data_IF_871534449341
#
_entry.id   IF_871534449341
#
_cell.length_a   1.000
_cell.length_b   1.000
_cell.length_c   1.000
_cell.angle_alpha   90.00
_cell.angle_beta   90.00
_cell.angle_gamma   90.00
#
_symmetry.space_group_name_H-M   'P 1'
#
loop_
_entity.id
_entity.type
_entity.pdbx_description
1 polymer ?
#
# COMPACT_ATOMS: atom_id res chain seq x y z
N UNK A 1 -14.43 17.03 -10.53
CA UNK A 1 -13.42 18.05 -10.74
C UNK A 1 -12.06 17.14 -10.21
N UNK A 2 -11.63 16.16 -9.38
CA UNK A 2 -10.40 15.86 -9.26
C UNK A 2 -10.26 14.35 -10.37
N UNK A 3 -11.59 14.26 -10.91
CA UNK A 3 -11.45 12.97 -11.75
C UNK A 3 -10.58 13.61 -13.37
N UNK A 4 -11.23 14.79 -13.22
CA UNK A 4 -10.93 15.89 -14.61
C UNK A 4 -9.12 15.62 -14.66
N UNK A 5 -9.38 16.54 -13.52
CA UNK A 5 -7.85 16.74 -12.80
C UNK A 5 -6.69 15.17 -13.25
N UNK A 6 -7.30 14.46 -12.76
CA UNK A 6 -6.66 12.85 -12.51
C UNK A 6 -6.48 12.97 -13.82
N UNK A 7 -7.49 13.06 -15.25
CA UNK A 7 -7.32 12.11 -16.65
C UNK A 7 -6.27 13.53 -17.37
N UNK A 8 -6.31 14.26 -17.02
CA UNK A 8 -5.54 15.96 -17.62
C UNK A 8 -4.08 15.29 -17.09
N UNK A 9 -3.73 15.00 -15.91
CA UNK A 9 -2.40 14.65 -15.38
C UNK A 9 -1.79 13.41 -16.16
N UNK A 10 -3.00 12.25 -16.37
CA UNK A 10 -2.44 11.25 -16.94
C UNK A 10 -2.44 10.89 -18.05
N UNK A 11 -3.17 11.44 -18.85
CA UNK A 11 -3.21 11.31 -20.24
C UNK A 11 -2.37 12.27 -21.35
N UNK A 12 -2.47 13.52 -20.64
CA UNK A 12 -2.26 14.75 -21.54
C UNK A 12 -0.12 14.49 -21.60
N UNK A 13 0.38 13.97 -20.23
CA UNK A 13 1.91 14.34 -20.32
C UNK A 13 2.71 12.72 -21.34
N UNK A 14 1.24 11.47 -21.36
CA UNK A 14 1.83 10.85 -22.13
C UNK A 14 2.19 11.10 -23.52
N UNK A 15 1.16 12.23 -24.00
CA UNK A 15 1.19 12.25 -25.22
C UNK A 15 2.49 13.64 -25.33
N UNK A 16 2.91 14.19 -24.43
CA UNK A 16 4.11 14.84 -24.28
C UNK A 16 5.53 14.25 -24.98
N UNK A 17 6.39 15.20 -25.79
CA UNK A 17 7.90 14.88 -25.71
C UNK A 17 8.38 14.62 -24.57
N UNK A 18 9.56 13.53 -25.12
CA UNK A 18 10.56 14.40 -23.84
C UNK A 18 11.00 15.29 -23.87
N UNK A 19 10.81 15.80 -21.95
CA UNK A 19 11.81 17.13 -21.52
C UNK A 19 12.96 17.29 -21.19
N UNK A 20 13.46 17.96 -22.04
CA UNK A 20 14.99 18.66 -22.49
C UNK A 20 15.71 18.11 -21.02
N UNK A 21 16.59 18.42 -20.77
CA UNK A 21 17.45 18.19 -19.79
C UNK A 21 17.60 19.30 -18.82
N UNK A 22 17.24 20.79 -19.66
CA UNK A 22 17.14 21.34 -19.03
C UNK A 22 16.57 21.76 -18.20
N UNK A 23 15.12 21.03 -18.39
CA UNK A 23 13.71 21.83 -18.16
C UNK A 23 13.39 21.53 -16.74
N UNK A 24 12.73 22.45 -16.16
CA UNK A 24 12.40 22.26 -14.82
C UNK A 24 10.87 22.16 -14.43
N UNK A 25 10.46 21.99 -13.71
CA UNK A 25 9.02 21.33 -12.82
C UNK A 25 8.45 22.56 -13.51
N UNK A 26 8.53 23.45 -13.28
CA UNK A 26 7.85 24.65 -13.88
C UNK A 26 6.77 25.03 -15.03
N UNK A 27 8.35 24.31 -15.74
CA UNK A 27 8.19 24.83 -17.38
C UNK A 27 7.66 23.64 -18.14
N UNK A 28 7.67 22.18 -17.51
CA UNK A 28 7.79 21.43 -18.22
C UNK A 28 6.68 20.56 -17.93
N UNK A 29 5.59 20.24 -18.56
CA UNK A 29 4.09 19.65 -17.99
C UNK A 29 4.19 18.28 -17.33
N UNK A 30 5.08 17.56 -18.46
CA UNK A 30 5.54 15.90 -18.03
C UNK A 30 6.16 15.87 -16.08
N UNK A 31 6.88 16.82 -16.15
CA UNK A 31 7.94 16.64 -15.33
C UNK A 31 6.91 17.13 -13.74
N UNK A 32 6.37 18.03 -13.91
CA UNK A 32 5.14 18.75 -13.51
C UNK A 32 4.01 17.91 -12.50
N UNK A 33 3.50 16.94 -13.59
CA UNK A 33 2.61 15.69 -13.81
C UNK A 33 2.99 14.60 -12.65
N UNK A 34 4.36 14.27 -13.01
CA UNK A 34 5.08 13.53 -12.05
C UNK A 34 5.51 14.38 -10.77
N UNK A 35 5.51 14.95 -10.71
CA UNK A 35 5.66 15.46 -9.35
C UNK A 35 4.31 15.33 -8.80
N UNK A 36 3.50 15.97 -9.23
CA UNK A 36 2.06 16.17 -8.75
C UNK A 36 1.77 14.57 -7.99
N UNK A 37 1.90 13.36 -9.18
CA UNK A 37 1.33 12.60 -8.83
C UNK A 37 2.06 11.52 -8.15
N UNK A 38 3.26 11.70 -8.48
CA UNK A 38 4.43 10.21 -7.47
C UNK A 38 4.62 11.12 -6.24
N UNK A 39 5.17 12.50 -6.37
CA UNK A 39 5.90 13.22 -5.27
C UNK A 39 4.73 14.13 -4.15
N UNK A 40 3.52 14.10 -4.54
CA UNK A 40 2.81 14.75 -3.64
C UNK A 40 1.25 13.47 -3.47
N UNK A 41 1.06 13.56 -4.40
CA UNK A 41 -0.35 12.68 -4.53
C UNK A 41 -0.11 11.10 -3.50
N UNK A 42 0.51 10.79 -3.67
CA UNK A 42 0.86 9.19 -3.28
C UNK A 42 1.25 9.38 -1.74
N UNK A 43 2.44 10.23 -1.39
CA UNK A 43 2.24 10.30 -0.11
C UNK A 43 1.41 10.66 0.68
N UNK A 44 1.29 12.10 -0.10
CA UNK A 44 -0.59 12.47 0.65
C UNK A 44 -1.07 11.71 1.34
N UNK A 45 -1.60 10.89 -0.08
CA UNK A 45 -3.01 9.70 0.38
C UNK A 45 -2.45 8.82 1.77
N UNK A 46 -0.98 8.48 1.58
CA UNK A 46 -0.50 7.75 2.50
C UNK A 46 -0.47 8.18 3.76
N UNK A 47 -0.56 9.34 4.09
CA UNK A 47 -0.25 10.46 5.11
C UNK A 47 -1.65 10.56 5.53
N UNK A 48 -2.91 10.78 4.76
CA UNK A 48 -4.17 10.52 4.88
C UNK A 48 -4.85 9.57 5.38
N UNK A 49 -4.22 8.30 5.06
CA UNK A 49 -5.09 7.12 5.22
C UNK A 49 -4.37 6.91 6.91
N UNK A 50 -3.56 7.33 7.49
CA UNK A 50 -2.84 7.06 8.52
C UNK A 50 -3.24 7.41 9.90
N UNK A 51 -3.98 9.01 9.29
CA UNK A 51 -4.71 10.12 9.96
C UNK A 51 -5.98 9.88 10.22
N UNK A 52 -6.25 9.35 8.77
CA UNK A 52 -8.18 9.93 8.75
C UNK A 52 -8.66 8.72 8.46
N UNK A 53 -8.00 7.32 8.17
CA UNK A 53 -8.48 6.41 7.65
C UNK A 53 -8.21 6.40 6.01
N UNK A 54 -9.41 5.95 5.40
CA UNK A 54 -9.39 5.92 4.24
C UNK A 54 -10.53 6.90 3.26
N UNK A 55 -10.18 7.79 3.69
CA UNK A 55 -11.17 9.20 3.03
C UNK A 55 -10.65 9.63 2.14
N UNK A 56 -9.21 9.09 1.52
CA UNK A 56 -9.20 9.82 0.03
C UNK A 56 -9.92 8.48 -1.10
N UNK A 57 -10.30 7.31 -0.47
CA UNK A 57 -11.19 6.56 -0.98
C UNK A 57 -12.20 6.48 -1.45
N UNK A 58 -13.07 6.99 -0.38
CA UNK A 58 -14.52 7.67 -0.63
C UNK A 58 -14.92 9.13 -0.83
N UNK A 59 -13.62 9.96 -0.69
CA UNK A 59 -13.90 11.00 -0.93
C UNK A 59 -13.24 12.08 -2.68
N UNK A 60 -12.11 11.14 -2.10
CA UNK A 60 -10.57 11.61 -3.50
C UNK A 60 -10.49 11.09 -4.52
N UNK A 61 -10.82 9.68 -4.65
CA UNK A 61 -10.08 8.40 -5.24
C UNK A 61 -11.10 8.72 -6.42
N UNK A 62 -10.05 9.17 -7.78
CA UNK A 62 -10.85 9.24 -9.22
C UNK A 62 -11.04 7.84 -9.69
N UNK A 63 -10.55 6.71 -9.14
CA UNK A 63 -10.95 5.75 -9.80
C UNK A 63 -12.05 5.06 -8.97
N UNK A 64 -12.03 5.55 -7.84
CA UNK A 64 -13.30 5.34 -7.07
C UNK A 64 -15.04 5.81 -7.30
N UNK A 65 -14.59 7.18 -7.59
CA UNK A 65 -15.67 7.96 -7.98
C UNK A 65 -16.44 7.27 -9.85
N UNK A 66 -14.96 7.28 -10.67
CA UNK A 66 -15.42 6.46 -11.74
C UNK A 66 -16.18 4.95 -11.97
N UNK A 67 -15.67 4.67 -11.12
CA UNK A 67 -16.64 3.00 -10.74
C UNK A 67 -17.72 2.93 -10.28
N UNK A 68 -18.14 3.95 -9.22
CA UNK A 68 -19.45 4.17 -8.68
C UNK A 68 -20.25 5.01 -9.66
N UNK A 69 -19.36 5.72 -10.47
CA UNK A 69 -20.51 6.12 -11.90
C UNK A 69 -20.81 5.15 -12.72
N UNK A 70 -19.78 4.52 -12.82
CA UNK A 70 -20.18 3.92 -13.89
C UNK A 70 -21.47 2.39 -13.49
N UNK A 71 -21.16 1.91 -12.12
CA UNK A 71 -21.87 1.31 -11.35
C UNK A 71 -23.07 1.46 -11.23
N UNK A 72 -23.76 2.59 -11.27
CA UNK A 72 -24.88 2.95 -11.51
C UNK A 72 -26.18 2.64 -13.14
N UNK A 73 -24.91 2.12 -13.49
CA UNK A 73 -25.60 1.96 -15.02
C UNK A 73 -25.04 0.23 -15.20
N UNK A 74 -24.35 0.24 -14.18
CA UNK A 74 -23.93 -1.74 -14.54
C UNK A 74 -25.18 -3.04 -14.00
N UNK A 75 -25.14 -3.85 -14.78
CA UNK A 75 -26.34 -4.91 -15.47
C UNK A 75 -26.68 -5.54 -14.31
N UNK A 76 -25.79 -5.67 -13.35
CA UNK A 76 -26.08 -6.24 -11.51
C UNK A 76 -26.22 -7.64 -11.62
N UNK A 77 -24.81 -8.06 -12.59
CA UNK A 77 -24.60 -9.65 -12.57
C UNK A 77 -24.19 -9.98 -11.31
N UNK A 78 -24.30 -10.91 -10.97
CA UNK A 78 -24.08 -11.59 -9.50
C UNK A 78 -22.33 -11.46 -9.54
N UNK A 79 -21.92 -11.89 -8.25
CA UNK A 79 -20.80 -11.47 -8.15
C UNK A 79 -20.06 -13.08 -8.92
N UNK A 80 -19.12 -12.99 -9.10
CA UNK A 80 -18.63 -14.74 -9.24
C UNK A 80 -17.49 -14.59 -7.85
N UNK A 81 -17.98 -16.15 -7.20
CA UNK A 81 -17.23 -16.17 -6.14
C UNK A 81 -15.82 -16.59 -5.92
N UNK A 82 -15.40 -16.52 -7.41
CA UNK A 82 -13.59 -16.04 -7.20
C UNK A 82 -13.31 -14.80 -6.90
N UNK A 83 -14.18 -13.74 -7.21
CA UNK A 83 -13.31 -12.40 -7.45
C UNK A 83 -13.90 -11.98 -5.66
N UNK A 84 -14.55 -12.72 -5.29
CA UNK A 84 -14.77 -12.46 -3.39
C UNK A 84 -13.51 -12.99 -2.65
N UNK A 85 -12.69 -13.28 -3.13
CA UNK A 85 -11.67 -14.02 -2.24
C UNK A 85 -10.88 -12.87 -1.93
N UNK A 86 -10.69 -12.54 -0.29
CA UNK A 86 -9.89 -11.56 0.17
C UNK A 86 -8.51 -11.86 -0.10
N UNK A 87 -7.78 -12.71 -0.80
CA UNK A 87 -6.39 -12.47 -1.15
C UNK A 87 -6.12 -11.47 -2.28
N UNK A 88 -7.23 -11.11 -3.08
CA UNK A 88 -7.07 -10.11 -5.05
C UNK A 88 -6.19 -9.46 -3.73
N UNK A 89 -6.73 -8.14 -3.38
CA UNK A 89 -6.14 -7.39 -3.14
C UNK A 89 -4.22 -7.52 -2.94
N UNK A 90 -4.18 -8.10 -1.85
CA UNK A 90 -2.66 -8.56 -1.90
C UNK A 90 -2.32 -9.09 -3.06
N UNK A 91 -3.08 -10.13 -3.78
CA UNK A 91 -2.10 -9.98 -5.46
C UNK A 91 -2.01 -8.87 -6.22
N UNK A 92 -2.94 -8.10 -6.48
CA UNK A 92 -2.84 -7.01 -7.32
C UNK A 92 -1.80 -5.98 -6.81
N UNK A 93 -2.00 -6.09 -5.62
CA UNK A 93 -0.68 -4.69 -5.30
C UNK A 93 0.82 -5.44 -5.67
N UNK A 94 1.14 -6.98 -5.09
CA UNK A 94 2.08 -7.30 -6.23
C UNK A 94 2.73 -7.28 -7.44
N UNK A 95 1.23 -7.78 -8.40
CA UNK A 95 1.36 -7.45 -9.26
C UNK A 95 1.20 -6.51 -10.14
N UNK A 96 0.37 -5.43 -9.40
CA UNK A 96 1.04 -4.01 -10.03
C UNK A 96 2.42 -3.13 -9.52
N UNK A 97 2.84 -3.74 -8.37
CA UNK A 97 4.01 -3.26 -8.33
C UNK A 97 5.04 -3.91 -9.03
N UNK A 98 5.41 -5.02 -9.32
CA UNK A 98 5.76 -5.56 -9.91
C UNK A 98 5.90 -5.42 -11.52
N UNK A 99 4.84 -5.10 -11.85
CA UNK A 99 4.68 -4.59 -13.45
C UNK A 99 5.21 -2.81 -13.06
N UNK A 100 4.97 -2.27 -12.23
CA UNK A 100 5.46 -0.85 -12.27
C UNK A 100 6.59 -0.81 -12.33
N UNK A 101 7.35 -1.46 -11.48
CA UNK A 101 8.75 -1.33 -11.66
C UNK A 101 9.62 -2.29 -12.95
N UNK A 102 8.76 -2.57 -13.63
CA UNK A 102 9.16 -3.50 -14.60
C UNK A 102 9.36 -2.45 -15.93
N UNK A 103 8.04 -1.29 -15.72
CA UNK A 103 7.91 -0.87 -16.66
C UNK A 103 8.29 0.65 -16.35
N UNK A 104 8.97 1.21 -15.43
CA UNK A 104 9.26 2.58 -15.18
C UNK A 104 7.92 3.41 -14.73
N UNK A 105 7.26 2.91 -13.89
CA UNK A 105 6.00 3.42 -14.11
C UNK A 105 6.45 5.06 -13.33
N UNK A 106 7.12 5.44 -12.78
CA UNK A 106 7.51 6.73 -12.18
C UNK A 106 8.35 7.23 -12.95
N UNK A 107 9.00 6.87 -13.75
CA UNK A 107 9.72 7.98 -14.71
C UNK A 107 8.92 8.39 -15.81
N UNK A 108 8.47 7.28 -16.51
CA UNK A 108 7.76 7.65 -17.98
C UNK A 108 6.16 7.50 -17.68
N UNK A 109 5.48 8.73 -18.10
CA UNK A 109 4.29 8.80 -18.37
C UNK A 109 3.29 8.16 -19.14
N UNK A 110 4.16 7.24 -20.25
CA UNK A 110 3.25 6.23 -20.94
C UNK A 110 2.85 4.99 -19.88
N UNK A 111 4.15 4.64 -19.68
CA UNK A 111 3.84 3.37 -18.25
C UNK A 111 2.82 3.74 -17.44
N UNK A 112 3.05 5.17 -16.66
CA UNK A 112 1.43 5.48 -15.76
C UNK A 112 0.19 5.32 -16.48
N UNK A 113 0.20 5.83 -17.80
CA UNK A 113 -0.69 5.95 -18.34
C UNK A 113 -1.37 4.10 -18.28
N UNK A 114 -0.37 3.49 -18.94
CA UNK A 114 -0.85 2.47 -19.22
C UNK A 114 -1.46 1.32 -17.83
N UNK A 115 -0.71 1.81 -16.78
CA UNK A 115 -1.14 1.01 -15.30
C UNK A 115 -2.00 1.63 -15.06
N UNK A 116 -2.35 3.11 -14.84
CA UNK A 116 -3.10 3.79 -14.11
C UNK A 116 -4.07 4.00 -14.59
N UNK A 117 -4.10 4.02 -16.20
CA UNK A 117 -5.51 4.33 -17.30
C UNK A 117 -6.27 2.82 -17.32
N UNK A 118 -5.11 1.83 -17.38
CA UNK A 118 -5.64 0.50 -17.48
C UNK A 118 -6.41 0.35 -16.13
N UNK A 119 -6.16 0.32 -15.11
CA UNK A 119 -7.11 0.30 -13.74
C UNK A 119 -7.88 0.77 -13.91
N UNK A 120 -8.21 1.85 -14.29
CA UNK A 120 -9.64 2.65 -14.20
C UNK A 120 -10.61 2.25 -14.86
N UNK A 121 -10.10 1.68 -16.62
CA UNK A 121 -10.68 1.35 -17.76
C UNK A 121 -10.80 0.03 -16.49
N UNK A 122 -10.40 -0.78 -16.17
CA UNK A 122 -10.85 -2.23 -15.43
C UNK A 122 -11.63 -1.84 -14.60
N UNK A 123 -11.76 -0.77 -13.50
CA UNK A 123 -12.73 -0.54 -12.73
C UNK A 123 -14.04 0.06 -13.26
N UNK A 124 -14.16 0.32 -14.12
CA UNK A 124 -15.07 1.21 -14.76
C UNK A 124 -15.97 -0.06 -14.96
N UNK A 125 -14.83 -1.31 -16.33
CA UNK A 125 -15.88 -2.60 -16.36
C UNK A 125 -16.20 -3.11 -15.31
N UNK A 126 -15.73 -3.21 -14.33
CA UNK A 126 -16.31 -3.88 -13.17
C UNK A 126 -17.41 -3.82 -12.63
N UNK A 127 -17.35 -1.93 -12.57
CA UNK A 127 -18.41 -1.27 -12.27
C UNK A 127 -19.40 -1.64 -12.91
N UNK A 128 -19.68 -1.74 -14.69
CA UNK A 128 -20.71 -1.97 -15.40
C UNK A 128 -21.05 -3.52 -15.56
N UNK A 129 -20.15 -4.33 -15.62
CA UNK A 129 -20.62 -5.87 -15.32
C UNK A 129 -21.07 -6.04 -14.32
N UNK A 130 -20.64 -5.47 -13.01
CA UNK A 130 -21.29 -6.46 -11.63
C UNK A 130 -21.85 -5.47 -11.02
N UNK A 131 -21.62 -3.87 -10.97
CA UNK A 131 -22.19 -2.87 -9.74
C UNK A 131 -23.74 -2.51 -9.86
N UNK A 132 -24.23 -2.42 -8.59
CA UNK A 132 -25.48 -2.25 -8.40
C UNK A 132 -25.37 -0.61 -7.59
N UNK A 133 -24.95 0.35 -8.12
CA UNK A 133 -24.05 1.60 -7.17
C UNK A 133 -23.26 1.27 -5.92
N UNK A 134 -22.70 0.27 -6.21
CA UNK A 134 -21.81 -0.14 -5.47
C UNK A 134 -20.61 -0.23 -5.68
N UNK A 135 -19.71 -0.17 -4.87
CA UNK A 135 -17.39 0.13 -5.19
C UNK A 135 -16.74 -1.28 -5.30
N UNK A 136 -17.10 -2.24 -6.23
CA UNK A 136 -16.84 -3.77 -6.03
C UNK A 136 -15.49 -4.16 -6.44
N UNK A 137 -15.20 -2.73 -7.22
CA UNK A 137 -13.92 -2.61 -7.92
C UNK A 137 -12.87 -2.23 -6.43
N UNK A 138 -13.06 -1.00 -5.62
CA UNK A 138 -12.35 -0.88 -4.99
C UNK A 138 -12.53 -1.92 -3.58
N UNK A 139 -13.15 -2.51 -3.52
CA UNK A 139 -13.40 -3.58 -2.51
C UNK A 139 -12.73 -5.16 -2.55
N UNK A 140 -12.62 -5.54 -3.83
CA UNK A 140 -11.90 -6.91 -4.02
C UNK A 140 -10.84 -6.73 -4.79
N UNK A 141 -10.77 -5.78 -5.99
CA UNK A 141 -9.28 -5.89 -6.57
C UNK A 141 -8.87 -4.75 -6.82
N UNK A 142 -8.91 -3.73 -6.00
CA UNK A 142 -7.69 -2.15 -6.15
C UNK A 142 -6.80 -3.07 -5.36
N UNK A 143 -5.42 -2.37 -6.27
CA UNK A 143 -4.43 -3.27 -5.90
C UNK A 143 -4.26 -2.25 -4.44
N UNK A 144 -4.67 -1.19 -4.32
CA UNK A 144 -4.11 -0.50 -2.62
C UNK A 144 -4.96 -0.82 -1.82
N UNK A 145 -6.22 -1.41 -2.11
CA UNK A 145 -6.95 -2.00 -0.78
C UNK A 145 -6.62 -2.25 0.24
N UNK A 146 -5.65 -3.31 -0.18
CA UNK A 146 -5.36 -4.46 1.12
C UNK A 146 -4.31 -3.36 1.56
N UNK A 147 -3.45 -2.46 1.15
CA UNK A 147 -2.52 -1.83 2.15
C UNK A 147 -3.33 -0.30 2.62
N UNK A 148 -4.22 0.07 1.95
CA UNK A 148 -4.73 1.16 2.96
C UNK A 148 -6.12 0.22 3.77
N UNK A 149 -6.34 -0.65 3.97
CA UNK A 149 -7.15 -1.48 5.02
C UNK A 149 -6.01 -1.41 6.15
N UNK A 150 -5.39 -1.67 5.69
CA UNK A 150 -4.55 -2.58 7.28
C UNK A 150 -3.57 -0.89 7.59
N UNK A 151 -3.24 0.02 6.77
CA UNK A 151 -2.76 1.01 7.35
C UNK A 151 -4.03 1.90 8.36
N UNK A 152 -4.85 1.78 8.03
CA UNK A 152 -6.02 2.58 8.47
C UNK A 152 -6.54 1.93 9.46
N UNK A 153 -6.35 1.05 10.36
CA UNK A 153 -6.06 0.84 11.25
C UNK A 153 -5.41 1.28 12.56
N UNK A 154 -4.50 2.28 12.41
CA UNK A 154 -4.19 3.11 13.44
C UNK A 154 -4.66 4.80 13.16
N UNK A 155 -5.29 4.76 12.25
CA UNK A 155 -6.08 6.15 11.74
C UNK A 155 -6.86 6.65 13.41
N UNK A 156 -6.40 7.81 13.74
CA UNK A 156 -6.87 8.06 14.98
C UNK A 156 -8.83 8.75 14.86
N UNK A 157 -8.86 9.08 13.37
CA UNK A 157 -10.30 9.66 13.30
C UNK A 157 -10.74 8.69 12.45
N UNK A 158 -11.50 8.22 12.84
CA UNK A 158 -12.84 7.03 12.12
C UNK A 158 -14.19 7.37 12.60
N UNK A 159 -14.59 6.52 11.49
CA UNK A 159 -16.46 6.36 12.32
C UNK A 159 -16.82 5.05 13.03
N UNK A 160 -17.21 5.65 14.70
CA UNK A 160 -17.75 4.51 15.23
C UNK A 160 -19.06 4.74 14.87
N UNK A 161 -19.40 3.26 15.08
CA UNK A 161 -20.72 2.58 15.47
C UNK A 161 -21.17 2.40 16.64
N UNK A 162 -22.94 3.31 17.42
CA UNK A 162 -22.72 2.66 18.14
C UNK A 162 -23.73 1.76 18.10
N UNK A 163 -23.47 0.70 19.26
CA UNK A 163 -25.03 -0.16 18.41
C UNK A 163 -26.05 -0.29 18.82
N UNK A 164 -25.75 0.09 20.77
CA UNK A 164 -26.48 0.28 21.40
C UNK A 164 -27.87 1.38 20.54
N UNK A 165 -27.20 2.01 20.62
CA UNK A 165 -27.98 3.05 19.95
C UNK A 165 -28.74 2.65 18.52
N UNK A 166 -27.65 2.18 17.86
CA UNK A 166 -28.52 1.91 16.44
C UNK A 166 -29.82 0.88 16.98
N UNK A 167 -29.96 0.16 17.83
CA UNK A 167 -30.88 -0.96 18.18
C UNK A 167 -31.84 -0.16 18.98
N UNK A 168 -31.83 1.06 19.68
CA UNK A 168 -33.02 1.16 20.41
C UNK A 168 -34.02 1.92 19.05
N UNK A 169 -33.19 2.52 17.81
CA UNK A 169 -34.32 3.37 16.83
C UNK A 169 -34.74 2.19 15.97
N UNK A 170 -34.86 0.88 16.46
CA UNK A 170 -34.92 -0.32 15.49
C UNK A 170 -36.74 -0.33 15.75
N UNK A 171 -37.36 0.40 16.75
CA UNK A 171 -39.00 -0.19 17.31
C UNK A 171 -39.63 0.62 16.13
N UNK A 172 -40.87 0.14 15.67
CA UNK A 172 -42.33 0.39 15.44
C UNK A 172 -42.52 2.33 15.37
N UNK A 173 -41.96 2.96 13.75
CA UNK A 173 -42.70 3.69 13.91
C UNK A 173 -41.47 5.14 13.89
N UNK A 174 -40.18 4.74 13.78
CA UNK A 174 -38.86 5.93 13.21
C UNK A 174 -38.17 5.04 12.00
N UNK A 175 -39.07 5.78 10.76
CA UNK A 175 -37.84 5.02 9.28
C UNK A 175 -37.34 6.00 9.05
N UNK A 176 -36.25 5.31 8.71
CA UNK A 176 -34.57 6.21 8.54
C UNK A 176 -34.73 5.65 6.65
N UNK A 177 -33.64 6.38 5.97
CA UNK A 177 -33.74 5.67 4.64
C UNK A 177 -32.53 5.07 4.53
N UNK A 178 -32.88 3.53 4.52
CA UNK A 178 -31.73 3.23 4.27
C UNK A 178 -29.84 3.76 3.61
N UNK A 179 -28.69 3.35 4.44
CA UNK A 179 -27.85 4.36 3.67
C UNK A 179 -27.22 3.25 2.62
N UNK A 180 -26.78 3.94 1.47
CA UNK A 180 -26.28 3.10 0.37
C UNK A 180 -24.92 3.03 0.54
N UNK A 181 -23.83 2.21 1.52
CA UNK A 181 -22.82 2.15 1.60
C UNK A 181 -21.91 1.22 0.59
N UNK A 182 -21.15 2.45 0.05
CA UNK A 182 -20.56 2.03 -1.24
C UNK A 182 -19.34 0.89 -1.04
N UNK A 183 -18.78 0.53 -0.45
CA UNK A 183 -18.18 -0.40 -0.19
C UNK A 183 -18.81 -2.10 0.29
N UNK A 184 -19.81 -1.87 0.66
CA UNK A 184 -20.57 -2.80 0.97
C UNK A 184 -20.39 -3.56 2.53
N UNK A 185 -20.23 -2.19 3.36
CA UNK A 185 -19.82 -2.57 4.91
C UNK A 185 -21.15 -2.49 5.43
N UNK A 186 -21.11 -3.69 6.15
CA UNK A 186 -22.07 -3.77 7.27
C UNK A 186 -21.87 -2.69 8.13
N UNK A 187 -22.96 -1.33 8.17
CA UNK A 187 -22.90 0.18 9.01
C UNK A 187 -23.20 -0.84 10.50
N UNK A 188 -24.22 -1.08 10.39
CA UNK A 188 -24.50 -1.90 11.50
C UNK A 188 -23.42 -2.56 12.68
N UNK A 189 -22.65 -3.21 11.90
CA UNK A 189 -21.68 -4.15 12.86
C UNK A 189 -20.26 -3.91 12.28
N UNK A 190 -20.20 -2.71 11.95
CA UNK A 190 -18.70 -2.03 11.76
C UNK A 190 -18.30 -2.00 12.86
N UNK A 191 -16.63 -2.73 13.08
CA UNK A 191 -15.92 -2.57 14.42
C UNK A 191 -14.75 -1.85 13.86
N UNK A 192 -14.06 -2.41 12.15
CA UNK A 192 -12.66 -2.08 12.06
C UNK A 192 -12.61 -0.31 10.98
N UNK A 193 -11.79 0.24 10.67
CA UNK A 193 -11.85 1.34 9.57
C UNK A 193 -11.24 0.44 8.55
N UNK A 194 -10.92 -0.75 8.39
CA UNK A 194 -10.50 -1.62 7.36
C UNK A 194 -10.98 -1.27 6.08
N UNK A 195 -12.26 -1.55 6.11
CA UNK A 195 -13.35 -1.66 5.15
C UNK A 195 -14.07 -0.41 4.67
N UNK A 196 -13.92 0.32 5.58
CA UNK A 196 -14.99 1.92 5.92
C UNK A 196 -14.01 2.90 5.04
N UNK A 197 -14.83 3.31 3.75
CA UNK A 197 -14.01 4.35 3.20
C UNK A 197 -13.78 5.69 3.77
N UNK A 198 -14.62 5.88 4.62
CA UNK A 198 -15.26 6.96 5.42
C UNK A 198 -15.54 8.14 4.38
N UNK A 199 -16.56 7.99 4.00
CA UNK A 199 -17.18 9.05 3.07
C UNK A 199 -18.08 9.71 3.41
N UNK A 200 -18.68 9.57 4.66
CA UNK A 200 -19.39 10.03 5.73
C UNK A 200 -20.95 10.14 5.36
N UNK A 201 -21.70 9.13 4.14
CA UNK A 201 -22.90 8.86 4.04
C UNK A 201 -23.59 8.37 4.77
N UNK A 202 -22.77 7.34 6.05
CA UNK A 202 -23.87 7.06 6.71
C UNK A 202 -23.77 7.61 8.34
N UNK A 203 -22.89 8.95 8.16
CA UNK A 203 -23.15 9.82 9.33
C UNK A 203 -24.32 10.48 9.63
N UNK A 204 -24.16 10.19 11.00
CA UNK A 204 -25.68 10.65 11.67
C UNK A 204 -26.55 9.43 11.81
N UNK A 205 -26.55 8.66 11.06
CA UNK A 205 -27.42 7.17 10.93
C UNK A 205 -28.02 6.83 12.32
N UNK A 206 -29.13 7.05 12.78
CA UNK A 206 -29.97 6.68 14.04
C UNK A 206 -29.16 7.38 15.22
N UNK A 207 -28.71 8.04 14.78
CA UNK A 207 -27.97 8.96 15.95
C UNK A 207 -26.86 8.17 16.30
N UNK A 208 -26.46 7.01 15.54
CA UNK A 208 -25.61 5.81 16.62
C UNK A 208 -24.07 6.08 15.11
N UNK A 209 -23.79 6.59 14.21
CA UNK A 209 -22.88 6.45 13.28
C UNK A 209 -22.19 7.94 13.64
N UNK A 210 -21.20 8.35 13.84
CA UNK A 210 -20.48 9.33 14.27
C UNK A 210 -18.55 9.69 13.73
N UNK A 211 -18.13 10.63 13.11
CA UNK A 211 -17.18 10.23 13.34
C UNK A 211 -16.19 10.55 15.28
N UNK A 212 -15.34 9.91 15.41
CA UNK A 212 -14.83 9.69 16.49
C UNK A 212 -13.34 9.68 16.78
N UNK A 213 -12.91 10.15 17.63
CA UNK A 213 -11.29 10.15 17.83
C UNK A 213 -10.77 8.39 18.19
N UNK A 214 -10.12 8.02 18.00
CA UNK A 214 -9.54 6.70 19.00
C UNK A 214 -8.41 6.70 18.87
N UNK A 215 -7.91 5.81 19.85
CA UNK A 215 -6.40 5.64 19.83
C UNK A 215 -5.97 5.09 18.68
N UNK A 216 -4.58 5.36 17.96
CA UNK A 216 -4.38 4.04 16.86
C UNK A 216 -3.79 3.15 17.11
N UNK A 217 -3.58 2.65 18.77
CA UNK A 217 -3.72 0.96 19.09
C UNK A 217 -4.94 0.34 19.37
N UNK A 218 -5.97 1.08 19.34
CA UNK A 218 -7.34 0.45 19.78
C UNK A 218 -7.56 -0.90 19.07
N UNK A 219 -7.39 -0.59 17.69
CA UNK A 219 -7.28 -1.88 16.63
C UNK A 219 -6.56 -3.19 16.93
N UNK A 220 -5.48 -2.80 17.03
CA UNK A 220 -4.19 -3.40 17.27
C UNK A 220 -4.31 -4.59 18.37
N UNK A 221 -5.06 -4.00 19.60
CA UNK A 221 -5.05 -3.75 21.00
C UNK A 221 -6.21 -4.52 21.41
N UNK A 222 -7.09 -4.94 20.32
CA UNK A 222 -8.51 -5.45 20.75
C UNK A 222 -8.67 -6.74 20.05
N UNK A 223 -8.91 -7.81 21.49
CA UNK A 223 -8.86 -9.40 20.96
C UNK A 223 -10.05 -9.61 20.36
N UNK A 224 -10.93 -8.59 20.46
CA UNK A 224 -12.12 -9.49 20.21
C UNK A 224 -12.55 -9.51 18.46
N UNK A 225 -11.48 -8.31 18.29
CA UNK A 225 -11.70 -8.41 16.93
C UNK A 225 -10.92 -9.69 16.19
N UNK A 226 -11.38 -10.04 14.89
CA UNK A 226 -10.45 -10.88 14.19
C UNK A 226 -9.73 -10.59 13.46
N UNK A 227 -7.98 -11.19 13.76
CA UNK A 227 -6.83 -10.73 13.03
C UNK A 227 -7.52 -11.75 11.41
N UNK A 228 -7.18 -11.04 10.14
CA UNK A 228 -7.30 -11.59 9.15
C UNK A 228 -6.28 -12.22 8.53
N UNK A 229 -6.14 -13.45 8.28
CA UNK A 229 -4.75 -13.65 7.49
C UNK A 229 -4.50 -12.90 6.25
N UNK A 230 -5.56 -12.21 5.08
CA UNK A 230 -4.70 -11.64 4.39
C UNK A 230 -4.57 -10.11 4.45
N UNK A 231 -4.83 -9.54 5.58
CA UNK A 231 -4.15 -8.80 6.58
C UNK A 231 -2.85 -8.44 6.64
N UNK A 232 -2.64 -9.80 7.49
CA UNK A 232 -1.10 -9.95 8.04
C UNK A 232 -0.05 -10.56 6.77
N UNK A 233 -0.95 -10.90 5.58
CA UNK A 233 0.24 -11.36 4.78
C UNK A 233 0.43 -10.12 3.94
N UNK A 234 -0.39 -8.98 3.59
CA UNK A 234 -0.43 -7.74 2.78
C UNK A 234 0.66 -7.22 3.70
N UNK A 235 0.66 -6.71 4.73
CA UNK A 235 1.44 -6.17 5.62
C UNK A 235 2.87 -6.58 5.59
N UNK A 236 2.97 -8.17 5.85
CA UNK A 236 4.48 -8.63 6.24
C UNK A 236 5.08 -9.07 4.95
N UNK A 237 4.27 -9.29 3.94
CA UNK A 237 4.80 -9.78 2.79
C UNK A 237 4.63 -8.64 1.11
N UNK A 238 3.41 -8.13 1.48
CA UNK A 238 3.18 -6.83 0.07
C UNK A 238 3.87 -5.78 0.67
N UNK A 239 3.57 -5.13 2.35
CA UNK A 239 4.12 -3.40 2.34
C UNK A 239 5.72 -3.80 2.82
N UNK A 240 5.89 -4.78 4.14
CA UNK A 240 7.20 -4.61 4.50
C UNK A 240 7.93 -5.66 3.51
N UNK A 241 7.31 -6.57 2.99
CA UNK A 241 8.31 -7.25 2.02
C UNK A 241 8.45 -6.69 0.77
N UNK A 242 7.84 -6.74 -0.55
CA UNK A 242 7.56 -7.01 -1.55
C UNK A 242 7.87 -5.01 -2.17
N UNK A 243 6.90 -4.20 -1.39
CA UNK A 243 7.05 -3.20 -1.63
C UNK A 243 8.73 -2.22 -1.26
N UNK A 244 8.69 -2.78 -0.21
CA UNK A 244 10.21 -2.72 0.25
C UNK A 244 11.59 -2.74 -0.76
N UNK A 245 11.28 -4.39 -0.78
CA UNK A 245 11.92 -4.41 -1.84
C UNK A 245 12.14 -3.02 -3.66
N UNK A 246 11.27 -3.46 -3.48
CA UNK A 246 10.72 -2.16 -5.07
C UNK A 246 11.84 -0.52 -4.32
N UNK A 247 11.51 -0.45 -3.74
CA UNK A 247 12.20 1.04 -3.39
C UNK A 247 13.64 0.55 -3.15
N UNK A 248 13.75 -0.37 -3.04
CA UNK A 248 15.58 -0.68 -2.59
C UNK A 248 16.47 -1.12 -3.98
N UNK A 249 15.43 -1.85 -4.82
CA UNK A 249 16.50 -2.55 -5.84
C UNK A 249 17.16 -1.71 -6.64
N UNK A 250 16.92 -0.40 -7.04
CA UNK A 250 17.48 0.55 -7.67
C UNK A 250 18.94 0.94 -7.17
N UNK A 251 19.06 0.83 -6.15
CA UNK A 251 20.07 1.53 -5.01
C UNK A 251 20.76 0.50 -4.78
N UNK A 252 20.91 -0.69 -4.49
CA UNK A 252 21.37 -2.12 -3.70
C UNK A 252 22.27 -2.24 -4.94
N UNK A 253 23.62 -2.37 -4.04
CA UNK A 253 24.83 -2.61 -4.55
C UNK A 253 24.87 -3.86 -4.83
N UNK A 254 24.02 -4.96 -4.11
CA UNK A 254 24.17 -6.11 -3.86
C UNK A 254 23.08 -6.37 -5.89
N UNK A 255 22.59 -5.84 -6.07
CA UNK A 255 21.76 -6.23 -7.36
C UNK A 255 22.46 -5.98 -8.43
N UNK A 256 23.45 -4.47 -7.87
CA UNK A 256 24.35 -4.58 -9.19
C UNK A 256 25.43 -5.41 -9.52
N UNK A 257 26.10 -5.71 -8.60
CA UNK A 257 26.96 -7.04 -8.12
C UNK A 257 26.04 -8.24 -8.48
N UNK A 258 25.37 -8.55 -8.34
CA UNK A 258 24.72 -9.87 -9.16
C UNK A 258 24.38 -9.60 -10.49
N UNK A 259 23.80 -8.34 -10.73
CA UNK A 259 23.88 -8.38 -12.38
C UNK A 259 25.09 -8.58 -13.38
N UNK A 260 25.85 -7.43 -12.95
CA UNK A 260 27.25 -7.89 -13.51
C UNK A 260 28.11 -8.75 -13.44
N UNK A 261 27.65 -9.97 -12.48
CA UNK A 261 28.27 -11.31 -12.66
C UNK A 261 27.29 -12.55 -13.11
N UNK A 262 25.77 -11.91 -13.33
CA UNK A 262 25.23 -12.56 -13.90
C UNK A 262 25.53 -12.71 -15.90
N UNK A 263 25.80 -11.59 -15.47
CA UNK A 263 25.90 -10.85 -17.19
C UNK A 263 27.29 -10.98 -17.80
N UNK A 264 28.55 -11.16 -17.25
CA UNK A 264 29.62 -11.82 -17.35
C UNK A 264 29.57 -13.34 -17.72
N UNK A 265 28.82 -14.30 -16.82
CA UNK A 265 28.66 -16.01 -16.64
C UNK A 265 27.44 -15.79 -18.10
N UNK A 266 26.77 -15.22 -18.64
CA UNK A 266 25.85 -15.38 -19.87
C UNK A 266 27.06 -15.00 -20.68
N UNK A 267 27.72 -14.10 -20.71
CA UNK A 267 28.59 -13.61 -21.91
C UNK A 267 29.70 -14.88 -22.31
N UNK A 268 30.69 -15.35 -20.94
CA UNK A 268 30.95 -16.59 -21.04
C UNK A 268 30.62 -17.86 -21.99
N UNK A 269 29.50 -17.87 -21.71
CA UNK A 269 28.47 -19.08 -22.36
C UNK A 269 27.51 -18.60 -23.60
N UNK A 270 28.48 -18.02 -23.97
CA UNK A 270 27.67 -17.50 -24.95
C UNK A 270 26.16 -17.07 -25.34
N UNK A 271 25.83 -17.21 -24.27
CA UNK A 271 24.01 -17.10 -24.27
C UNK A 271 23.11 -15.35 -24.36
N UNK A 272 23.36 -14.84 -25.49
CA UNK A 272 23.23 -13.21 -26.12
C UNK A 272 21.68 -12.76 -25.70
N UNK A 273 21.17 -14.26 -26.00
CA UNK A 273 19.37 -13.80 -26.33
C UNK A 273 19.21 -13.02 -24.91
N UNK A 274 19.39 -13.60 -23.62
CA UNK A 274 18.91 -12.98 -22.66
C UNK A 274 19.68 -11.53 -22.16
N UNK A 275 20.57 -10.88 -23.41
CA UNK A 275 21.48 -10.14 -23.02
C UNK A 275 20.34 -8.81 -24.24
N UNK A 276 19.56 -9.52 -24.89
CA UNK A 276 19.06 -8.72 -25.85
C UNK A 276 18.04 -7.57 -25.09
N UNK A 277 18.05 -6.48 -25.70
CA UNK A 277 16.58 -5.37 -25.35
C UNK A 277 15.81 -4.92 -26.43
N UNK A 278 15.48 -5.95 -27.13
CA UNK A 278 14.60 -5.51 -28.25
C UNK A 278 12.79 -6.36 -27.28
N UNK A 279 12.60 -5.52 -26.11
CA UNK A 279 11.47 -6.10 -25.90
C UNK A 279 10.65 -4.78 -25.81
N UNK A 280 9.55 -5.23 -26.06
CA UNK A 280 8.25 -3.89 -26.17
C UNK A 280 8.07 -3.57 -24.89
N UNK A 281 7.63 -1.50 -25.28
CA UNK A 281 8.36 -0.41 -23.81
C UNK A 281 6.86 -1.11 -22.75
N UNK A 282 5.53 -1.80 -22.99
CA UNK A 282 4.99 -2.12 -22.10
C UNK A 282 5.14 -3.46 -21.48
N UNK A 283 6.08 -4.11 -21.55
CA UNK A 283 6.55 -5.07 -21.08
C UNK A 283 7.79 -5.00 -20.00
N UNK A 284 9.20 -4.45 -20.81
CA UNK A 284 9.60 -3.83 -20.41
C UNK A 284 10.27 -2.67 -20.69
N UNK A 285 10.56 -1.60 -19.73
CA UNK A 285 11.27 -0.38 -19.70
C UNK A 285 12.22 -0.41 -21.15
N UNK A 286 11.56 0.29 -22.54
CA UNK A 286 12.46 0.20 -23.87
C UNK A 286 12.02 2.11 -24.50
N UNK A 287 13.25 2.91 -23.72
CA UNK A 287 12.76 4.08 -24.23
C UNK A 287 14.72 4.39 -24.98
N UNK A 288 14.58 4.62 -26.44
CA UNK A 288 16.06 4.30 -26.67
C UNK A 288 16.32 6.11 -26.48
N UNK A 289 15.85 7.08 -26.91
CA UNK A 289 15.82 7.81 -26.65
C UNK A 289 16.54 9.03 -25.29
N UNK A 290 15.89 7.74 -24.76
CA UNK A 290 16.42 8.30 -22.81
C UNK A 290 17.61 7.34 -22.88
N UNK A 291 18.13 6.82 -23.57
CA UNK A 291 19.20 5.47 -23.29
C UNK A 291 18.93 4.68 -21.71
N UNK A 292 17.55 4.78 -21.97
CA UNK A 292 17.43 3.37 -20.70
C UNK A 292 16.46 2.34 -21.17
N UNK A 293 17.28 1.32 -21.43
CA UNK A 293 16.54 0.22 -22.51
C UNK A 293 16.98 -1.07 -21.01
N UNK A 294 15.66 -2.17 -20.67
CA UNK A 294 16.39 -2.98 -19.88
C UNK A 294 16.06 -4.28 -21.18
N UNK A 295 17.41 -4.84 -20.98
CA UNK A 295 17.08 -6.41 -21.17
C UNK A 295 16.44 -7.46 -20.55
N UNK A 296 16.15 -8.52 -21.17
CA UNK A 296 15.32 -9.95 -20.23
C UNK A 296 16.05 -10.21 -18.89
N UNK A 297 17.39 -9.82 -19.09
CA UNK A 297 17.75 -10.29 -17.80
C UNK A 297 18.21 -9.63 -16.96
N UNK A 298 17.76 -8.40 -17.23
CA UNK A 298 17.45 -7.52 -16.14
C UNK A 298 15.88 -7.74 -15.61
N UNK A 299 15.15 -7.42 -16.61
CA UNK A 299 13.61 -8.34 -16.30
C UNK A 299 13.49 -9.19 -15.56
N UNK A 300 14.15 -10.27 -15.30
CA UNK A 300 14.22 -11.52 -14.72
C UNK A 300 14.93 -10.84 -13.36
N UNK A 301 15.87 -10.04 -13.33
CA UNK A 301 16.51 -10.34 -12.04
C UNK A 301 15.58 -9.09 -10.98
N UNK A 302 14.79 -8.52 -11.72
CA UNK A 302 13.99 -7.02 -11.12
C UNK A 302 13.24 -8.50 -10.34
N UNK A 303 12.52 -9.29 -11.26
CA UNK A 303 11.53 -9.90 -10.70
C UNK A 303 11.74 -11.07 -9.50
N UNK A 304 12.90 -11.29 -9.91
CA UNK A 304 13.82 -12.14 -8.78
C UNK A 304 13.93 -11.73 -7.60
N UNK A 305 14.59 -10.33 -7.72
CA UNK A 305 14.52 -9.16 -6.61
C UNK A 305 13.93 -8.86 -5.89
N UNK A 306 12.36 -8.77 -6.50
CA UNK A 306 11.42 -8.34 -6.03
C UNK A 306 10.67 -9.46 -5.33
N UNK A 307 10.03 -10.39 -5.92
CA UNK A 307 9.60 -11.67 -5.82
C UNK A 307 10.30 -12.59 -4.85
N UNK A 308 11.06 -12.62 -5.08
CA UNK A 308 12.06 -13.27 -3.91
C UNK A 308 12.48 -13.17 -2.77
N UNK A 309 13.36 -11.52 -3.18
CA UNK A 309 13.43 -11.18 -1.93
C UNK A 309 12.43 -9.82 -0.99
N UNK A 310 11.77 -9.89 -1.72
CA UNK A 310 10.49 -9.77 -1.02
C UNK A 310 9.83 -10.54 0.32
N UNK A 311 9.78 -11.86 -0.79
CA UNK A 311 9.46 -13.38 -0.25
C UNK A 311 10.11 -13.26 0.88
N UNK A 312 11.99 -13.80 0.76
CA UNK A 312 12.36 -13.86 1.86
C UNK A 312 12.49 -12.69 3.38
N UNK A 313 12.07 -11.42 2.36
CA UNK A 313 12.07 -10.10 3.81
C UNK A 313 10.73 -10.47 4.54
N UNK A 314 9.64 -10.91 3.72
CA UNK A 314 8.57 -10.88 4.65
C UNK A 314 8.73 -12.51 5.61
N UNK A 315 9.19 -13.98 4.78
CA UNK A 315 9.59 -14.82 5.44
C UNK A 315 10.09 -14.43 6.94
N UNK A 316 11.06 -13.63 7.01
CA UNK A 316 11.97 -13.09 7.86
C UNK A 316 11.53 -12.64 9.10
N UNK A 317 10.51 -11.63 8.68
CA UNK A 317 9.92 -10.52 9.20
C UNK A 317 8.33 -11.55 9.90
N UNK A 318 8.15 -12.21 9.50
CA UNK A 318 6.92 -13.36 10.00
C UNK A 318 7.79 -14.00 11.18
N UNK A 319 8.99 -15.02 11.31
CA UNK A 319 9.54 -15.41 12.34
C UNK A 319 9.70 -14.65 13.65
N UNK A 320 9.53 -13.26 13.55
CA UNK A 320 9.24 -12.62 15.22
C UNK A 320 7.98 -13.28 15.38
N UNK A 321 6.42 -12.54 14.73
CA UNK A 321 5.32 -12.82 15.14
C UNK A 321 4.93 -14.08 15.71
N UNK A 322 5.34 -15.13 14.56
CA UNK A 322 5.21 -16.30 14.77
C UNK A 322 5.98 -17.42 15.94
N UNK A 323 6.93 -16.80 16.38
CA UNK A 323 7.19 -17.17 17.36
C UNK A 323 7.17 -16.29 18.85
N UNK A 324 6.90 -15.15 18.72
CA UNK A 324 5.98 -14.92 19.92
C UNK A 324 4.44 -15.59 20.00
N UNK A 325 4.02 -16.18 18.90
CA UNK A 325 2.78 -16.65 19.21
C UNK A 325 2.98 -18.09 19.92
N UNK A 326 4.23 -18.42 19.09
CA UNK A 326 4.24 -19.78 19.86
C UNK A 326 4.73 -19.06 21.20
N UNK A 327 5.47 -19.07 21.75
CA UNK A 327 6.37 -18.57 22.88
C UNK A 327 4.50 -18.26 24.06
N UNK A 328 3.52 -17.77 23.68
CA UNK A 328 2.62 -16.62 24.50
C UNK A 328 1.37 -18.04 24.76
N UNK A 329 1.44 -19.18 23.59
CA UNK A 329 0.68 -20.05 23.60
C UNK A 329 -1.20 -19.43 24.15
N UNK A 330 -1.07 -18.16 23.81
CA UNK A 330 -2.95 -17.65 24.02
C UNK A 330 -3.37 -17.98 22.65
N UNK A 331 -4.79 -18.54 22.85
CA UNK A 331 -5.93 -18.81 21.62
C UNK A 331 -6.34 -17.59 20.99
N UNK A 332 -6.07 -16.21 21.39
CA UNK A 332 -6.47 -14.95 20.97
C UNK A 332 -5.13 -14.58 20.27
N UNK A 333 -4.18 -14.67 20.53
CA UNK A 333 -2.87 -13.86 20.05
C UNK A 333 -2.20 -15.13 19.25
N UNK A 334 -2.42 -14.67 18.25
CA UNK A 334 -1.89 -15.76 16.91
C UNK A 334 -0.90 -14.63 16.28
N UNK A 335 -0.32 -15.54 15.07
CA UNK A 335 0.85 -14.45 14.33
C UNK A 335 0.13 -13.52 14.11
N UNK A 336 -1.21 -13.43 13.39
CA UNK A 336 -1.67 -12.46 12.81
C UNK A 336 -1.76 -11.35 13.57
N UNK A 337 -2.35 -11.76 14.72
CA UNK A 337 -2.52 -10.79 15.69
C UNK A 337 -1.02 -9.64 15.75
N UNK A 338 -0.03 -10.63 16.30
CA UNK A 338 1.25 -9.80 16.63
C UNK A 338 2.05 -9.18 15.42
N UNK A 339 1.12 -9.88 14.24
CA UNK A 339 2.09 -8.90 12.73
C UNK A 339 1.30 -7.64 13.00
N UNK A 340 -0.03 -7.32 13.21
CA UNK A 340 -0.93 -6.12 13.34
C UNK A 340 -0.16 -4.96 14.01
N UNK A 341 0.76 -5.56 15.51
CA UNK A 341 1.38 -4.30 15.26
C UNK A 341 2.57 -3.62 15.20
N UNK A 342 2.66 -4.70 14.22
CA UNK A 342 3.86 -3.97 13.26
C UNK A 342 3.41 -3.20 11.99
N UNK A 343 2.32 -2.74 12.20
CA UNK A 343 1.26 -2.04 10.98
C UNK A 343 2.02 -0.22 11.37
N UNK A 344 2.26 0.48 12.23
CA UNK A 344 3.10 1.13 12.78
C UNK A 344 4.49 1.33 11.83
N UNK A 345 5.26 0.29 12.24
CA UNK A 345 6.34 0.22 11.31
C UNK A 345 6.01 0.48 10.14
N UNK A 346 5.24 -0.51 9.28
CA UNK A 346 4.66 -0.71 8.22
C UNK A 346 4.41 1.31 7.21
N UNK A 347 3.95 1.38 7.53
CA UNK A 347 3.21 2.91 7.53
C UNK A 347 4.63 4.01 7.52
N UNK A 348 5.70 3.57 8.35
CA UNK A 348 6.65 4.62 8.25
C UNK A 348 7.47 4.24 7.26
N UNK A 349 7.58 2.69 6.87
CA UNK A 349 8.31 2.12 6.27
C UNK A 349 7.74 3.15 4.14
N UNK A 350 6.00 3.35 4.33
CA UNK A 350 6.22 3.04 3.12
C UNK A 350 6.01 4.36 2.62
N UNK A 351 5.74 5.94 4.18
CA UNK A 351 6.04 7.32 3.44
C UNK A 351 7.29 7.04 3.92
N UNK A 352 8.03 7.03 3.71
CA UNK A 352 9.72 7.10 3.73
C UNK A 352 9.99 6.60 2.59
N UNK A 353 9.30 5.49 1.87
CA UNK A 353 10.02 4.98 0.93
C UNK A 353 9.58 5.78 -0.72
N UNK A 354 8.15 6.34 -0.63
CA UNK A 354 7.50 6.70 -1.15
C UNK A 354 7.72 8.05 -1.48
N UNK A 355 8.65 8.64 -0.15
CA UNK A 355 8.75 10.42 -0.32
C UNK A 355 9.88 10.44 -0.87
N UNK A 356 10.56 9.29 -1.38
CA UNK A 356 12.38 9.27 -2.20
C UNK A 356 11.58 9.76 -3.20
N UNK A 357 10.53 9.78 -3.68
CA UNK A 357 10.78 10.27 -4.89
C UNK A 357 10.66 11.53 -5.00
N UNK A 358 9.67 12.14 -4.06
CA UNK A 358 9.75 13.95 -3.84
C UNK A 358 10.98 14.03 -3.37
N UNK A 359 11.56 13.40 -2.79
CA UNK A 359 12.80 14.20 -2.80
C UNK A 359 13.80 14.56 -3.85
N UNK A 360 14.11 13.36 -4.13
CA UNK A 360 14.39 13.63 -5.48
C UNK A 360 14.35 14.49 -6.56
N UNK A 361 12.97 14.45 -6.52
CA UNK A 361 12.60 15.78 -7.49
C UNK A 361 12.60 17.29 -6.77
N UNK A 362 12.61 17.30 -5.51
CA UNK A 362 13.23 18.86 -4.51
C UNK A 362 14.31 19.03 -5.05
N UNK A 363 15.08 18.00 -4.64
CA UNK A 363 16.99 18.45 -5.01
C UNK A 363 17.29 18.96 -6.49
N UNK A 364 16.39 18.65 -6.99
CA UNK A 364 16.26 18.69 -8.73
C UNK A 364 16.64 19.83 -8.53
N UNK A 365 15.95 20.65 -7.68
CA UNK A 365 15.19 21.77 -7.91
C UNK A 365 16.50 22.46 -6.82
N UNK A 366 17.53 22.20 -6.57
CA UNK A 366 18.38 22.66 -5.57
C UNK A 366 17.32 23.20 -3.94
N UNK A 367 16.36 22.29 -3.84
CA UNK A 367 15.67 22.95 -2.41
C UNK A 367 16.87 22.41 -1.26
N UNK A 368 17.34 22.91 -0.26
CA UNK A 368 18.19 22.67 0.56
C UNK A 368 17.17 22.13 1.77
N UNK A 369 18.22 20.38 1.94
CA UNK A 369 16.92 19.37 2.55
C UNK A 369 18.24 18.43 3.81
N UNK A 370 18.67 19.69 4.59
CA UNK A 370 19.65 19.05 5.48
C UNK A 370 18.92 18.48 6.89
N UNK A 371 17.08 18.65 6.99
CA UNK A 371 16.23 18.14 7.71
C UNK A 371 16.48 16.53 7.62
N UNK A 372 16.08 16.37 6.45
CA UNK A 372 15.75 15.33 5.68
C UNK A 372 16.24 13.94 6.67
N UNK A 373 17.60 13.79 7.03
CA UNK A 373 17.84 12.40 7.46
C UNK A 373 17.62 12.39 8.90
N UNK A 374 17.61 13.38 9.60
CA UNK A 374 16.85 13.74 10.94
C UNK A 374 15.33 12.94 11.08
N UNK A 375 14.69 13.88 10.06
CA UNK A 375 13.38 13.40 9.87
C UNK A 375 12.95 11.69 9.42
N UNK A 376 14.09 11.12 8.53
CA UNK A 376 14.02 10.11 8.24
C UNK A 376 14.04 8.47 9.24
N UNK A 377 15.15 9.38 10.25
CA UNK A 377 15.10 8.55 11.45
C UNK A 377 14.33 8.58 12.30
N UNK A 378 13.64 10.20 12.79
CA UNK A 378 12.91 10.25 13.81
C UNK A 378 11.53 9.26 13.23
N UNK A 379 10.86 9.17 12.22
CA UNK A 379 10.07 8.46 11.63
C UNK A 379 9.94 6.65 11.87
N UNK A 380 11.08 6.64 11.54
CA UNK A 380 11.62 5.02 11.29
C UNK A 380 11.62 4.91 12.89
N UNK A 381 12.36 5.34 13.75
CA UNK A 381 12.31 5.21 15.02
C UNK A 381 11.19 4.90 15.80
N UNK A 382 9.98 6.81 15.42
CA UNK A 382 8.53 6.56 15.87
C UNK A 382 8.13 5.18 15.47
N UNK A 383 7.78 4.74 14.19
CA UNK A 383 7.16 3.61 13.93
C UNK A 383 7.67 1.78 14.46
N UNK A 384 9.22 2.27 14.42
CA UNK A 384 9.58 0.80 15.35
C UNK A 384 9.16 0.88 16.75
N UNK A 385 9.64 2.16 17.76
CA UNK A 385 8.99 2.00 19.20
C UNK A 385 7.73 1.70 19.05
N UNK A 386 6.91 2.73 18.04
CA UNK A 386 5.49 2.40 18.52
C UNK A 386 4.86 0.70 18.12
N UNK A 387 5.43 0.35 17.26
CA UNK A 387 5.39 -1.06 16.99
C UNK A 387 5.83 -2.31 18.34
N UNK A 388 7.08 -1.88 18.71
CA UNK A 388 6.82 -2.66 20.06
C UNK A 388 6.60 -2.65 20.97
N UNK A 389 6.24 -0.85 21.26
CA UNK A 389 5.22 -1.17 22.76
C UNK A 389 4.04 -1.68 21.93
N UNK A 390 3.67 -1.78 21.10
CA UNK A 390 1.86 -2.71 20.88
C UNK A 390 2.24 -3.59 21.28
N UNK A 391 3.86 -4.26 20.71
CA UNK A 391 3.81 -6.25 20.86
C UNK A 391 3.52 -6.09 22.49
N UNK A 392 4.76 -5.36 23.19
CA UNK A 392 4.73 -5.43 24.70
C UNK A 392 3.74 -5.35 25.23
N UNK A 393 2.47 -4.59 24.62
CA UNK A 393 1.21 -4.61 25.68
C UNK A 393 0.30 -5.67 25.22
N UNK A 394 0.53 -6.27 24.02
CA UNK A 394 -0.10 -7.54 23.76
C UNK A 394 0.39 -8.87 24.39
N UNK A 395 1.91 -8.75 24.57
CA UNK A 395 2.04 -9.87 25.42
C UNK A 395 2.14 -9.54 27.02
N UNK A 396 1.82 -8.32 27.29
CA UNK A 396 1.32 -8.22 28.70
C UNK A 396 -0.18 -8.53 29.12
N UNK A 397 -0.48 -8.80 28.51
CA UNK A 397 -2.00 -8.84 28.55
C UNK A 397 -2.42 -10.47 27.96
N UNK A 398 -0.94 -11.33 28.01
CA UNK A 398 -1.13 -12.59 27.39
C UNK A 398 -1.51 -13.60 28.49
N UNK A 399 -0.99 -12.99 29.91
CA UNK A 399 -1.28 -13.81 31.32
C UNK A 399 0.00 -15.19 31.50
N UNK A 400 1.20 -14.63 30.49
CA UNK A 400 2.27 -15.85 30.17
C UNK A 400 3.07 -15.58 31.32
N UNK A 401 4.04 -16.22 31.81
CA UNK A 401 5.17 -16.48 32.94
C UNK A 401 6.39 -15.19 32.47
N UNK A 402 7.32 -14.70 33.13
CA UNK A 402 8.07 -13.62 32.50
C UNK A 402 9.11 -14.42 31.62
N UNK A 403 9.43 -15.17 31.74
CA UNK A 403 10.77 -15.51 30.75
C UNK A 403 9.98 -15.87 29.55
N UNK A 404 8.84 -16.61 29.66
CA UNK A 404 8.28 -16.35 27.60
C UNK A 404 7.77 -14.81 27.01
N UNK A 405 7.87 -14.13 28.22
CA UNK A 405 7.35 -13.05 27.64
C UNK A 405 8.72 -11.78 26.93
N UNK A 406 9.08 -12.28 27.74
CA UNK A 406 10.44 -11.57 27.39
C UNK A 406 11.21 -12.11 26.17
N UNK A 407 11.43 -13.73 26.29
CA UNK A 407 11.63 -13.93 24.65
C UNK A 407 10.78 -13.60 24.06
N UNK A 408 8.99 -14.30 23.71
CA UNK A 408 8.71 -13.36 22.96
C UNK A 408 8.64 -11.70 22.52
N UNK A 409 8.80 -10.82 23.59
CA UNK A 409 9.88 -9.41 23.02
C UNK A 409 10.52 -9.51 22.57
N UNK A 410 11.59 -10.18 22.73
CA UNK A 410 12.51 -9.87 22.10
C UNK A 410 12.53 -10.63 20.10
N UNK A 411 11.67 -11.77 20.28
CA UNK A 411 11.43 -12.21 19.41
C UNK A 411 10.70 -10.96 18.26
N UNK A 412 9.79 -10.13 19.08
CA UNK A 412 9.33 -9.15 18.25
C UNK A 412 10.17 -8.24 17.68
N UNK A 413 11.27 -7.81 18.63
CA UNK A 413 12.20 -7.09 18.20
C UNK A 413 12.73 -7.24 17.25
N UNK A 414 13.05 -8.67 16.62
CA UNK A 414 14.09 -8.56 15.51
C UNK A 414 13.56 -8.43 14.40
N UNK A 415 12.21 -8.42 13.92
CA UNK A 415 11.56 -7.70 12.71
C UNK A 415 11.48 -6.28 12.30
N UNK A 416 11.82 -5.24 13.65
CA UNK A 416 11.68 -3.89 13.76
C UNK A 416 13.41 -3.63 13.74
N UNK A 417 14.14 -4.51 13.82
CA UNK A 417 15.53 -4.04 13.85
C UNK A 417 16.02 -4.41 12.47
N UNK A 418 15.51 -5.58 11.83
CA UNK A 418 15.79 -6.06 10.44
C UNK A 418 15.23 -4.94 9.67
N UNK A 419 14.01 -4.19 9.99
CA UNK A 419 13.79 -3.10 8.92
C UNK A 419 14.43 -1.59 9.16
N UNK A 420 14.96 -1.88 10.35
CA UNK A 420 15.67 -0.40 10.98
C UNK A 420 16.96 -0.76 9.92
N UNK A 421 17.75 -1.69 9.99
CA UNK A 421 18.74 -2.36 9.00
C UNK A 421 18.46 -1.54 8.02
N UNK A 422 17.71 -2.66 7.36
CA UNK A 422 17.27 -2.21 6.01
C UNK A 422 17.31 -1.00 5.89
N UNK A 423 16.44 -0.19 6.12
CA UNK A 423 16.30 1.07 5.83
C UNK A 423 17.57 2.05 6.23
N UNK A 424 18.63 1.31 6.59
CA UNK A 424 19.51 2.36 7.45
C UNK A 424 20.64 2.15 6.33
N UNK A 425 20.54 1.09 5.56
CA UNK A 425 21.78 0.67 4.86
C UNK A 425 20.99 1.52 3.37
N UNK A 426 19.89 1.68 2.83
CA UNK A 426 19.66 2.61 2.01
C UNK A 426 19.66 3.99 1.96
N UNK A 427 19.59 4.67 3.34
CA UNK A 427 19.63 5.99 3.36
C UNK A 427 20.97 5.91 3.34
N UNK A 428 22.31 5.99 4.25
CA UNK A 428 23.56 5.87 5.07
C UNK A 428 24.11 5.39 4.17
N UNK A 429 24.25 4.10 3.54
CA UNK A 429 25.71 3.54 3.53
C UNK A 429 25.25 3.49 1.78
N UNK A 430 23.73 3.08 0.93
CA UNK A 430 23.98 2.96 -0.29
C UNK A 430 23.77 4.27 -0.71
#
# INVERSE_FOLDING_TARGET
MVVCVYAVLVVVPAFLPLPPESAHLWDNLRLFAQFVFWGIWWPGVMVATVLLGRVWCGLFCPEGSLSEWASRHGRGRPLPGWLKWSGWPFVAFVATTVYGQLVSVYEYPQAALLVLGGSTVAAVAIGLLYGREKRIWCRYLCPASGVFAVLAKIAPLHYKVDRDAWDRHSGEGKHFEPVNCAPLVDVRRMTSASECHACGRCAGQRDAVALALRSPAAEALDLAAPAKTADAATLLFGVLGVATAAFQWTVSPWFLKAKLALADWLVEREHFALLDNEVPWWLLTHYPEANDLFTWLDGALIIAYLLGGGFLLGALLWTGPALAARLVRHPRLDWQRFTLALTPLAAASVILGLSMLTVTHLRAEHVWLGWLPAFRVALLAGGGLASLWLALRLLAASGAARPRRLAAALAMAAPVALMATIWSLVFFVW
#
